data_IF_305230006801
#
_entry.id   IF_305230006801
#
_cell.length_a   1.000
_cell.length_b   1.000
_cell.length_c   1.000
_cell.angle_alpha   90.00
_cell.angle_beta   90.00
_cell.angle_gamma   90.00
#
_symmetry.space_group_name_H-M   'P 1'
#
loop_
_entity.id
_entity.type
_entity.pdbx_description
1 polymer ?
#
# COMPACT_ATOMS: atom_id res chain seq x y z
N UNK A 1 -52.51 3.57 -27.89
CA UNK A 1 -51.41 3.24 -26.52
C UNK A 1 -49.71 3.54 -27.25
N UNK A 2 -49.58 4.49 -27.69
CA UNK A 2 -48.49 5.12 -28.11
C UNK A 2 -47.73 6.22 -26.89
N UNK A 3 -48.89 6.86 -25.63
CA UNK A 3 -48.40 7.57 -25.03
C UNK A 3 -48.51 7.32 -23.29
N UNK A 4 -48.07 5.79 -23.27
CA UNK A 4 -48.30 5.00 -21.59
C UNK A 4 -46.95 4.52 -21.43
N UNK A 5 -46.13 4.34 -22.78
CA UNK A 5 -44.97 3.50 -22.95
C UNK A 5 -43.55 4.91 -22.36
N UNK A 6 -44.11 6.18 -22.39
CA UNK A 6 -43.17 6.72 -22.00
C UNK A 6 -42.61 7.22 -20.74
N UNK A 7 -43.87 7.06 -20.34
CA UNK A 7 -43.75 7.20 -18.42
C UNK A 7 -43.25 6.16 -17.62
N UNK A 8 -43.01 4.49 -18.11
CA UNK A 8 -42.27 3.20 -17.77
C UNK A 8 -40.84 3.79 -17.74
N UNK A 9 -40.32 4.51 -19.11
CA UNK A 9 -38.66 4.84 -18.82
C UNK A 9 -38.26 5.82 -17.87
N UNK A 10 -39.10 6.47 -17.50
CA UNK A 10 -38.12 7.29 -16.41
C UNK A 10 -38.38 6.63 -15.12
N UNK A 11 -38.66 5.93 -14.74
CA UNK A 11 -38.69 4.68 -13.19
C UNK A 11 -37.49 3.98 -13.37
N UNK A 12 -36.65 3.93 -14.67
CA UNK A 12 -35.48 3.05 -14.17
C UNK A 12 -34.59 4.44 -14.08
N UNK A 13 -34.72 5.44 -13.98
CA UNK A 13 -33.34 6.29 -12.92
C UNK A 13 -33.18 5.53 -11.84
N UNK A 14 -33.11 4.53 -11.36
CA UNK A 14 -32.78 3.54 -10.15
C UNK A 14 -31.23 5.26 -10.27
N UNK A 15 -31.25 6.12 -9.20
CA UNK A 15 -30.10 6.67 -8.82
C UNK A 15 -29.56 5.99 -7.96
N UNK A 16 -28.17 4.62 -8.61
CA UNK A 16 -27.68 4.03 -7.91
C UNK A 16 -26.73 5.03 -6.90
N UNK A 17 -26.88 5.65 -6.10
CA UNK A 17 -26.91 6.16 -5.16
C UNK A 17 -25.92 4.84 -4.12
N UNK A 18 -24.73 4.37 -5.07
CA UNK A 18 -23.35 3.50 -4.53
C UNK A 18 -23.07 4.27 -2.85
N UNK A 19 -24.28 3.83 -2.20
CA UNK A 19 -23.62 4.41 -0.72
C UNK A 19 -23.80 3.02 -0.32
N UNK A 20 -22.34 2.09 -0.36
CA UNK A 20 -21.58 1.08 0.31
C UNK A 20 -22.09 1.44 1.56
N UNK A 21 -22.78 0.17 2.45
CA UNK A 21 -23.02 0.46 3.73
C UNK A 21 -21.98 0.07 4.48
N UNK A 22 -21.67 1.10 4.78
CA UNK A 22 -20.21 0.56 5.46
C UNK A 22 -20.92 0.07 6.99
N UNK A 23 -20.25 -0.79 7.46
CA UNK A 23 -20.94 -1.30 8.84
C UNK A 23 -20.04 -0.75 9.83
N UNK A 24 -18.79 -1.06 9.93
CA UNK A 24 -17.82 -0.79 10.63
C UNK A 24 -16.39 -0.30 10.19
N UNK A 25 -15.73 0.59 10.84
CA UNK A 25 -14.67 1.22 10.60
C UNK A 25 -13.43 0.25 11.28
N UNK A 26 -12.57 -0.08 10.91
CA UNK A 26 -11.00 -0.28 11.60
C UNK A 26 -10.39 0.71 11.38
N UNK A 27 -9.39 0.82 12.66
CA UNK A 27 -8.54 1.91 12.90
C UNK A 27 -7.25 1.23 13.09
N UNK A 28 -5.67 1.44 12.60
CA UNK A 28 -4.93 1.38 13.13
C UNK A 28 -4.16 2.03 13.06
N UNK A 29 -3.65 2.39 14.55
CA UNK A 29 -3.02 3.63 15.15
C UNK A 29 -1.18 3.65 15.52
N UNK A 30 -0.62 4.50 15.08
CA UNK A 30 0.69 4.73 15.28
C UNK A 30 1.00 5.99 15.59
N UNK A 31 1.66 6.47 17.39
CA UNK A 31 1.68 7.36 17.52
C UNK A 31 1.94 8.83 16.48
N UNK A 32 1.05 9.57 16.46
CA UNK A 32 1.13 10.61 15.52
C UNK A 32 2.79 11.34 15.59
N UNK A 33 3.29 11.65 17.00
CA UNK A 33 4.39 11.97 16.86
C UNK A 33 5.66 11.47 16.90
N UNK A 34 5.67 9.86 16.72
CA UNK A 34 6.84 9.10 16.66
C UNK A 34 7.93 9.71 15.73
N UNK A 35 8.99 9.93 15.68
CA UNK A 35 9.89 9.61 14.89
C UNK A 35 10.35 8.42 14.16
N UNK A 36 10.06 8.31 12.64
CA UNK A 36 9.76 6.75 11.81
C UNK A 36 11.90 6.48 11.94
N UNK A 37 11.63 5.50 12.24
CA UNK A 37 12.92 4.46 12.54
C UNK A 37 13.12 4.17 10.84
N UNK A 38 11.75 4.04 10.42
CA UNK A 38 11.69 3.76 8.71
C UNK A 38 10.66 4.57 8.34
N UNK A 39 10.52 4.55 7.02
CA UNK A 39 9.37 5.28 6.55
C UNK A 39 7.95 4.76 6.18
N UNK A 40 6.97 4.46 6.91
CA UNK A 40 5.52 4.08 7.00
C UNK A 40 4.93 4.27 5.78
N UNK A 41 4.61 3.54 4.49
CA UNK A 41 3.63 4.32 3.79
C UNK A 41 2.44 3.45 3.39
N UNK A 42 1.10 4.35 2.26
CA UNK A 42 -0.07 3.40 2.54
C UNK A 42 0.07 2.08 2.74
N UNK A 43 1.03 1.33 1.74
CA UNK A 43 1.24 -0.10 1.42
C UNK A 43 2.05 -0.65 2.01
N UNK A 44 2.95 -0.12 3.37
CA UNK A 44 3.72 -0.97 3.73
C UNK A 44 3.25 -0.86 5.30
N UNK A 45 2.53 -0.18 5.66
CA UNK A 45 2.08 0.36 7.36
C UNK A 45 2.08 -0.59 8.06
N UNK A 46 1.55 -1.76 7.77
CA UNK A 46 1.14 -3.03 8.70
C UNK A 46 2.69 -3.80 8.94
N UNK A 47 3.71 -3.51 7.91
CA UNK A 47 4.33 -4.43 7.96
C UNK A 47 5.91 -3.93 8.70
N UNK A 48 5.91 -2.32 8.38
CA UNK A 48 7.59 -2.20 9.17
C UNK A 48 7.69 -1.81 10.30
N UNK A 49 6.53 -2.51 11.27
CA UNK A 49 6.05 -2.24 12.53
C UNK A 49 5.00 -0.97 13.36
N UNK A 50 4.44 -0.89 11.76
CA UNK A 50 3.52 0.08 11.93
C UNK A 50 2.16 0.19 11.97
N UNK A 51 1.75 -0.02 13.40
CA UNK A 51 0.69 0.44 14.66
C UNK A 51 0.86 -0.53 15.63
N UNK A 52 0.99 0.89 16.79
CA UNK A 52 0.51 0.27 17.95
C UNK A 52 -0.53 0.03 18.96
N UNK A 53 -1.61 0.09 18.33
CA UNK A 53 -2.99 -0.14 18.78
C UNK A 53 -4.06 -0.56 17.46
N UNK A 54 -5.08 -1.07 17.79
CA UNK A 54 -5.99 -1.49 16.37
C UNK A 54 -6.95 -1.32 17.07
N UNK A 55 -8.66 -1.07 16.33
CA UNK A 55 -9.71 -0.32 17.17
C UNK A 55 -10.46 -0.71 15.87
N UNK A 56 -12.12 -1.25 16.51
CA UNK A 56 -12.88 -1.45 15.65
C UNK A 56 -14.10 -0.37 15.87
N UNK A 57 -14.53 0.33 15.53
CA UNK A 57 -15.74 1.04 15.47
C UNK A 57 -16.84 0.97 14.78
N UNK A 58 -17.85 0.06 15.30
CA UNK A 58 -19.05 -0.14 14.83
C UNK A 58 -20.57 0.81 14.56
N UNK A 59 -19.82 2.26 15.19
CA UNK A 59 -21.22 3.06 15.61
C UNK A 59 -21.01 3.85 14.80
N UNK A 60 -22.46 3.85 13.67
CA UNK A 60 -22.76 4.57 12.40
C UNK A 60 -22.38 6.23 12.47
N UNK A 61 -22.92 6.69 13.55
CA UNK A 61 -22.78 8.18 13.88
C UNK A 61 -21.29 8.41 13.42
N UNK A 62 -20.31 7.40 14.10
CA UNK A 62 -18.60 8.34 14.13
C UNK A 62 -18.34 7.40 12.87
N UNK A 63 -18.36 6.56 12.00
CA UNK A 63 -18.23 6.03 10.62
C UNK A 63 -18.58 8.10 9.91
N UNK A 64 -20.30 7.42 9.51
CA UNK A 64 -20.58 8.83 8.71
C UNK A 64 -20.05 9.87 9.19
N UNK A 65 -19.70 10.11 10.65
CA UNK A 65 -18.80 11.92 10.70
C UNK A 65 -17.32 11.60 10.19
N UNK A 66 -17.22 11.01 10.59
CA UNK A 66 -15.65 10.75 9.91
C UNK A 66 -15.79 10.89 8.49
N UNK A 67 -16.37 10.07 7.67
CA UNK A 67 -16.40 10.11 6.10
C UNK A 67 -16.73 11.62 5.82
N UNK A 68 -17.74 11.91 6.67
CA UNK A 68 -18.25 13.68 6.51
C UNK A 68 -17.08 14.54 6.25
N UNK A 69 -16.25 14.70 7.41
CA UNK A 69 -14.98 15.29 7.66
C UNK A 69 -14.15 15.29 6.59
N UNK A 70 -13.96 13.88 6.06
CA UNK A 70 -12.75 13.36 5.14
C UNK A 70 -13.14 14.09 4.11
N UNK A 71 -14.24 14.03 3.42
CA UNK A 71 -15.28 14.21 2.12
C UNK A 71 -14.57 16.20 1.82
N UNK A 72 -14.67 16.77 3.12
CA UNK A 72 -14.52 18.33 2.87
C UNK A 72 -12.99 18.78 2.79
N UNK A 73 -12.21 17.77 2.51
CA UNK A 73 -10.98 18.20 2.95
C UNK A 73 -9.98 19.10 1.69
N UNK A 74 -9.49 19.66 1.63
CA UNK A 74 -8.79 20.27 0.16
C UNK A 74 -7.85 19.44 0.02
N UNK A 75 -7.87 19.47 -1.28
CA UNK A 75 -7.00 18.29 -2.21
C UNK A 75 -6.02 19.36 -2.50
N UNK A 76 -4.81 18.76 -2.40
CA UNK A 76 -3.12 19.26 -2.91
C UNK A 76 -2.45 18.49 -3.03
N UNK A 77 -1.06 19.11 -3.04
CA UNK A 77 -0.22 17.74 -4.04
C UNK A 77 0.09 16.92 -3.80
N UNK A 78 0.42 15.74 -4.38
CA UNK A 78 1.43 14.63 -4.17
C UNK A 78 2.42 14.80 -3.23
N UNK A 79 2.59 14.41 -1.57
CA UNK A 79 3.18 14.76 -0.45
C UNK A 79 3.85 13.30 0.27
N UNK A 80 4.87 13.01 -0.52
CA UNK A 80 5.65 12.09 0.61
C UNK A 80 5.53 12.19 1.89
N UNK A 81 4.58 10.93 2.81
CA UNK A 81 4.53 11.41 4.43
C UNK A 81 4.67 10.19 4.95
N UNK A 82 5.33 10.06 6.10
CA UNK A 82 4.65 8.25 6.68
C UNK A 82 3.90 8.51 7.62
N UNK A 83 3.05 7.50 6.83
CA UNK A 83 1.79 7.15 7.63
C UNK A 83 1.44 6.66 8.70
N UNK A 84 0.88 7.34 10.15
CA UNK A 84 1.00 7.08 11.35
C UNK A 84 -0.75 6.29 11.37
N UNK A 85 -1.74 6.72 10.72
CA UNK A 85 -3.19 6.18 11.11
C UNK A 85 -3.53 5.67 9.50
N UNK A 86 -4.12 4.32 9.48
CA UNK A 86 -4.84 3.80 8.63
C UNK A 86 -5.85 3.51 8.75
N UNK A 87 -6.92 3.52 8.06
CA UNK A 87 -8.46 3.66 8.41
C UNK A 87 -8.97 2.18 6.77
N UNK A 88 -9.92 1.48 7.77
CA UNK A 88 -10.30 0.83 6.96
C UNK A 88 -11.60 0.56 7.04
N UNK A 89 -12.25 1.56 6.12
CA UNK A 89 -13.64 1.32 6.10
C UNK A 89 -14.45 -0.31 5.59
N UNK A 90 -15.22 -0.73 6.31
CA UNK A 90 -15.79 -2.41 5.90
C UNK A 90 -17.86 -2.13 5.77
N UNK A 91 -17.65 -2.77 5.01
CA UNK A 91 -18.91 -3.22 4.41
C UNK A 91 -19.09 -4.93 4.57
N UNK A 92 -19.46 -5.31 6.00
CA UNK A 92 -19.44 -6.71 6.68
C UNK A 92 -17.72 -6.91 6.54
N UNK A 93 -17.12 -8.28 5.89
CA UNK A 93 -15.76 -8.57 5.78
C UNK A 93 -14.92 -8.06 4.66
N UNK A 94 -15.71 -7.09 3.44
CA UNK A 94 -15.36 -6.35 2.43
C UNK A 94 -14.86 -4.93 2.73
N UNK A 95 -13.49 -5.01 2.53
CA UNK A 95 -12.51 -3.15 2.91
C UNK A 95 -12.84 -2.48 1.46
N UNK A 96 -14.36 -1.04 1.74
CA UNK A 96 -14.89 -0.32 0.65
C UNK A 96 -14.00 0.79 0.42
N UNK A 97 -13.31 0.99 1.47
CA UNK A 97 -12.55 2.68 1.27
C UNK A 97 -11.20 1.87 1.89
N UNK A 98 -10.16 2.62 1.67
CA UNK A 98 -9.06 3.11 2.73
C UNK A 98 -8.76 4.26 2.73
N UNK A 99 -7.59 4.70 4.22
CA UNK A 99 -7.57 6.04 4.16
C UNK A 99 -6.23 5.79 4.84
N UNK A 100 -5.27 6.50 4.54
CA UNK A 100 -3.82 6.80 5.08
C UNK A 100 -3.64 8.25 5.63
N UNK A 101 -2.71 7.95 6.71
CA UNK A 101 -2.80 9.44 7.42
C UNK A 101 -1.84 9.71 8.30
N UNK A 102 -1.16 10.97 8.36
CA UNK A 102 -0.29 11.45 9.59
C UNK A 102 -0.66 12.82 10.13
N UNK A 103 -0.66 13.81 10.89
CA UNK A 103 -1.14 14.86 11.30
C UNK A 103 -1.29 15.84 10.44
N UNK A 104 -0.40 15.77 9.00
CA UNK A 104 -0.79 17.38 8.10
C UNK A 104 -0.93 16.55 6.80
N UNK A 105 -1.34 15.15 6.50
CA UNK A 105 -1.83 14.66 5.14
C UNK A 105 -2.48 13.39 5.47
N UNK A 106 -3.61 13.29 4.38
CA UNK A 106 -4.49 12.09 3.82
C UNK A 106 -4.16 12.15 2.84
N UNK A 107 -3.81 10.52 2.07
CA UNK A 107 -4.39 10.11 1.09
C UNK A 107 -5.30 8.69 0.90
N UNK A 108 -6.61 9.45 0.29
CA UNK A 108 -7.43 8.29 -0.30
C UNK A 108 -7.82 8.35 -1.96
N UNK A 109 -8.25 7.31 -2.32
CA UNK A 109 -8.29 7.23 -3.53
C UNK A 109 -7.65 7.80 -4.11
N UNK A 110 -5.90 7.82 -3.91
CA UNK A 110 -4.47 7.92 -4.71
C UNK A 110 -4.93 9.29 -4.92
N UNK A 111 -5.35 10.19 -4.12
CA UNK A 111 -5.30 12.00 -3.96
C UNK A 111 -4.78 12.25 -2.70
N UNK A 112 -3.94 13.12 -2.50
CA UNK A 112 -3.24 13.93 -1.14
C UNK A 112 -4.35 14.79 -0.76
N UNK A 113 -4.55 15.14 0.44
CA UNK A 113 -5.34 15.82 0.73
C UNK A 113 -4.58 16.94 2.04
N UNK A 114 -4.99 18.00 2.38
CA UNK A 114 -4.20 18.57 3.82
C UNK A 114 -5.06 18.32 4.83
N UNK A 115 -4.62 17.97 5.91
CA UNK A 115 -5.38 16.70 6.79
C UNK A 115 -5.48 18.15 7.93
N UNK A 116 -6.46 18.10 9.31
CA UNK A 116 -6.52 19.12 9.98
C UNK A 116 -6.85 18.61 11.57
N UNK A 117 -6.30 19.30 12.47
CA UNK A 117 -6.41 19.30 14.10
C UNK A 117 -8.14 18.34 13.93
N UNK A 118 -8.95 18.93 13.24
CA UNK A 118 -10.60 18.31 13.87
C UNK A 118 -10.73 17.00 13.40
N UNK A 119 -9.84 16.41 12.43
CA UNK A 119 -9.76 15.10 12.38
C UNK A 119 -8.75 14.12 12.99
N UNK A 120 -7.90 14.52 13.21
CA UNK A 120 -6.69 13.83 14.35
C UNK A 120 -7.41 14.06 15.58
N UNK A 121 -8.13 15.12 16.47
CA UNK A 121 -8.72 15.18 17.54
C UNK A 121 -10.28 13.79 17.12
N UNK A 122 -10.47 13.77 16.40
CA UNK A 122 -11.81 12.98 16.08
C UNK A 122 -11.42 11.52 16.15
N UNK A 123 -10.22 11.23 15.31
CA UNK A 123 -9.46 9.81 15.46
C UNK A 123 -9.37 9.69 17.26
N UNK A 124 -8.21 10.50 17.55
CA UNK A 124 -8.05 10.51 19.48
C UNK A 124 -9.16 10.15 20.56
N UNK A 125 -10.60 10.59 19.75
CA UNK A 125 -11.44 10.18 20.71
C UNK A 125 -12.02 8.77 20.52
N UNK A 126 -12.42 8.62 19.21
CA UNK A 126 -12.75 7.32 18.69
C UNK A 126 -11.92 6.37 19.54
N UNK A 127 -10.44 6.46 19.90
CA UNK A 127 -9.17 5.78 20.27
C UNK A 127 -9.68 5.60 21.83
N UNK A 128 -9.88 6.21 22.33
CA UNK A 128 -10.24 6.55 23.69
C UNK A 128 -11.64 6.24 23.97
N UNK A 129 -12.18 5.91 23.29
CA UNK A 129 -13.92 5.36 23.43
C UNK A 129 -13.72 3.85 23.14
N UNK A 130 -12.91 3.62 22.22
CA UNK A 130 -12.83 2.24 21.79
C UNK A 130 -12.41 1.37 22.71
N UNK A 131 -12.21 -0.19 22.66
CA UNK A 131 -12.00 -1.08 23.03
C UNK A 131 -10.92 -1.55 22.34
N UNK A 132 -9.82 -1.84 22.75
CA UNK A 132 -8.58 -2.48 21.59
C UNK A 132 -9.08 -3.54 21.18
N UNK A 133 -8.84 -4.13 19.66
CA UNK A 133 -9.15 -5.18 18.88
C UNK A 133 -8.01 -6.01 18.36
N UNK A 134 -8.18 -7.15 18.44
CA UNK A 134 -6.79 -7.89 17.69
C UNK A 134 -7.84 -9.13 16.68
N UNK A 135 -7.98 -8.16 15.38
CA UNK A 135 -9.26 -8.60 14.78
C UNK A 135 -8.50 -8.93 13.66
N UNK A 136 -8.57 -10.12 13.38
CA UNK A 136 -7.56 -11.08 11.93
C UNK A 136 -8.14 -10.83 10.87
N UNK A 137 -9.44 -10.21 10.64
CA UNK A 137 -10.13 -10.12 9.42
C UNK A 137 -9.49 -9.39 8.03
N UNK A 138 -8.37 -8.62 8.77
CA UNK A 138 -7.71 -7.98 8.01
C UNK A 138 -6.01 -8.02 8.27
N UNK A 139 -5.46 -8.86 7.98
CA UNK A 139 -3.88 -8.94 8.15
C UNK A 139 -3.77 -8.67 6.58
N UNK A 140 -3.37 -7.88 6.01
CA UNK A 140 -2.54 -7.63 4.41
C UNK A 140 -1.44 -8.78 4.54
N UNK A 141 -1.24 -9.67 3.62
CA UNK A 141 -0.47 -10.44 3.56
C UNK A 141 0.89 -9.77 3.62
N UNK A 142 2.16 -10.66 3.55
CA UNK A 142 3.83 -10.94 3.72
C UNK A 142 3.93 -9.55 2.27
N UNK A 143 5.08 -9.30 2.59
CA UNK A 143 5.88 -7.86 1.70
C UNK A 143 5.87 -8.94 0.22
N UNK A 144 5.00 -8.68 -0.49
CA UNK A 144 5.22 -8.97 -1.83
C UNK A 144 3.86 -10.09 -2.66
N UNK A 145 3.13 -10.03 -1.48
CA UNK A 145 1.91 -10.52 -1.45
C UNK A 145 0.98 -9.81 -2.90
N UNK A 146 1.62 -8.36 -2.90
CA UNK A 146 0.63 -7.37 -4.17
C UNK A 146 1.72 -7.55 -4.98
N UNK A 147 1.75 -8.57 -5.40
CA UNK A 147 2.42 -9.33 -6.83
C UNK A 147 1.24 -9.94 -7.20
N UNK A 148 0.78 -10.13 -8.18
CA UNK A 148 -0.25 -10.84 -8.77
C UNK A 148 -0.23 -12.19 -8.60
N UNK A 149 0.93 -13.14 -7.95
CA UNK A 149 0.86 -14.30 -7.84
C UNK A 149 1.05 -14.98 -6.90
N UNK A 150 1.71 -13.38 -6.07
CA UNK A 150 1.36 -14.02 -4.39
C UNK A 150 3.23 -13.36 -4.69
N UNK A 151 3.75 -13.43 -2.57
CA UNK A 151 5.24 -13.07 -2.36
C UNK A 151 5.92 -14.28 -3.18
N UNK A 152 5.54 -15.13 -2.40
CA UNK A 152 6.64 -16.44 -2.94
C UNK A 152 7.02 -16.58 -4.60
N UNK A 153 5.76 -16.12 -5.25
CA UNK A 153 6.15 -16.32 -6.24
C UNK A 153 6.97 -14.85 -7.03
N UNK A 154 6.91 -13.57 -6.39
CA UNK A 154 7.87 -13.11 -6.59
C UNK A 154 9.40 -13.38 -6.77
N UNK A 155 9.79 -13.93 -4.98
CA UNK A 155 10.88 -14.54 -5.01
C UNK A 155 11.54 -15.39 -5.97
N UNK A 156 10.94 -15.76 -5.67
CA UNK A 156 10.80 -17.55 -6.56
C UNK A 156 11.52 -16.82 -8.33
N UNK A 157 10.03 -15.84 -8.74
CA UNK A 157 10.94 -15.52 -10.10
C UNK A 157 12.45 -14.78 -9.90
N UNK A 158 12.56 -13.65 -8.81
CA UNK A 158 13.78 -12.71 -9.01
C UNK A 158 15.14 -13.80 -8.64
N UNK A 159 14.86 -14.74 -7.84
CA UNK A 159 15.61 -15.78 -7.58
C UNK A 159 16.31 -16.83 -8.83
N UNK A 160 15.54 -17.12 -9.45
CA UNK A 160 15.42 -17.57 -10.72
C UNK A 160 15.71 -16.75 -11.78
N UNK A 161 16.06 -15.44 -11.60
CA UNK A 161 16.13 -14.58 -12.88
C UNK A 161 17.54 -14.53 -12.36
N UNK A 162 17.86 -14.01 -11.05
CA UNK A 162 19.63 -13.90 -10.84
C UNK A 162 20.05 -14.99 -11.16
N UNK A 163 19.84 -16.45 -10.91
CA UNK A 163 20.38 -17.54 -11.62
C UNK A 163 20.91 -17.47 -12.89
N UNK A 164 19.79 -17.22 -13.13
CA UNK A 164 19.74 -17.11 -15.26
C UNK A 164 21.09 -15.60 -15.19
N UNK A 165 20.93 -14.89 -14.87
CA UNK A 165 22.08 -13.56 -15.14
C UNK A 165 23.62 -13.91 -14.32
N UNK A 166 23.94 -14.30 -13.15
CA UNK A 166 25.23 -14.69 -12.57
C UNK A 166 25.49 -15.92 -13.32
N UNK A 167 24.47 -17.23 -13.67
CA UNK A 167 25.33 -18.11 -14.47
C UNK A 167 25.97 -17.52 -16.22
N UNK A 168 24.92 -16.63 -16.55
CA UNK A 168 25.35 -15.75 -18.24
C UNK A 168 26.99 -15.24 -17.58
N UNK A 169 27.13 -15.03 -17.02
CA UNK A 169 27.84 -13.68 -16.43
C UNK A 169 29.39 -14.58 -15.90
N UNK A 170 28.92 -16.18 -15.57
CA UNK A 170 29.83 -17.29 -14.27
C UNK A 170 30.04 -16.36 -13.14
N UNK A 171 29.47 -15.94 -12.59
CA UNK A 171 29.49 -15.49 -10.92
C UNK A 171 29.49 -16.52 -9.92
N UNK A 172 30.56 -17.09 -9.54
CA UNK A 172 30.28 -17.84 -8.49
C UNK A 172 30.12 -17.23 -6.98
N UNK A 173 30.37 -16.05 -6.65
CA UNK A 173 30.10 -15.29 -5.65
C UNK A 173 28.74 -15.18 -4.78
N UNK A 174 28.86 -14.63 -3.30
CA UNK A 174 27.48 -14.39 -2.78
C UNK A 174 27.59 -12.90 -2.95
N UNK A 175 26.30 -12.11 -3.23
CA UNK A 175 25.74 -10.99 -2.96
C UNK A 175 24.67 -10.76 -2.20
N UNK A 176 24.02 -9.74 -1.62
CA UNK A 176 22.94 -9.37 -0.71
C UNK A 176 22.70 -7.85 -1.92
N UNK A 177 21.24 -7.91 -2.46
CA UNK A 177 21.16 -7.13 -3.07
C UNK A 177 19.92 -6.12 -2.35
N UNK A 178 19.84 -4.89 -2.24
CA UNK A 178 18.42 -4.04 -2.40
C UNK A 178 17.60 -3.72 -2.99
N UNK A 179 16.33 -3.60 -3.87
CA UNK A 179 16.22 -3.33 -4.54
C UNK A 179 14.68 -2.44 -4.29
N UNK A 180 14.44 -1.02 -4.64
CA UNK A 180 13.65 -0.47 -4.32
C UNK A 180 12.89 -0.01 -6.03
N UNK A 181 11.38 -0.45 -6.26
CA UNK A 181 11.07 0.21 -6.75
C UNK A 181 9.51 0.81 -6.59
N UNK A 182 9.00 1.75 -7.53
CA UNK A 182 7.79 2.59 -7.47
C UNK A 182 6.70 1.77 -8.66
N UNK A 183 5.73 1.75 -8.15
CA UNK A 183 4.63 1.15 -9.14
C UNK A 183 3.79 2.26 -9.60
N UNK A 184 2.93 2.44 -10.56
CA UNK A 184 1.69 3.10 -10.25
C UNK A 184 0.67 2.63 -10.56
N UNK A 185 -0.54 3.09 -9.87
CA UNK A 185 -2.09 2.48 -9.72
C UNK A 185 -2.42 1.36 -10.72
N UNK A 186 -1.58 0.72 -11.84
CA UNK A 186 -2.38 -0.14 -12.59
C UNK A 186 -1.15 -1.04 -12.28
N UNK A 187 -0.21 -1.06 -11.38
CA UNK A 187 0.66 -2.72 -11.00
C UNK A 187 2.12 -2.36 -11.66
N UNK A 188 2.18 -1.42 -12.96
CA UNK A 188 2.98 -1.26 -13.64
C UNK A 188 4.56 -0.51 -12.86
N UNK A 189 5.47 -1.41 -12.84
CA UNK A 189 6.72 -0.77 -12.42
C UNK A 189 7.11 0.43 -13.23
N UNK A 190 7.23 1.26 -12.42
CA UNK A 190 8.15 2.87 -13.00
C UNK A 190 9.05 3.54 -12.74
N UNK A 191 9.78 3.06 -11.88
CA UNK A 191 11.05 3.38 -11.10
C UNK A 191 11.24 2.29 -10.37
N UNK A 192 12.90 1.58 -10.81
CA UNK A 192 13.93 0.77 -9.74
C UNK A 192 15.52 1.40 -9.68
N UNK A 193 16.05 0.86 -8.07
CA UNK A 193 16.90 1.10 -8.35
C UNK A 193 17.45 -0.44 -7.04
N UNK A 194 18.39 -0.87 -7.62
CA UNK A 194 18.70 -1.96 -7.32
C UNK A 194 20.33 -1.60 -7.07
N UNK A 195 20.39 -2.18 -5.67
CA UNK A 195 22.07 -1.96 -4.72
C UNK A 195 22.56 -3.02 -4.46
N UNK A 196 23.80 -3.56 -4.67
CA UNK A 196 24.52 -4.25 -3.81
C UNK A 196 24.75 -3.55 -2.83
N UNK A 197 24.88 -4.69 -1.91
CA UNK A 197 24.75 -4.12 0.08
C UNK A 197 25.97 -5.13 0.47
N UNK A 198 26.28 -6.34 -0.24
CA UNK A 198 26.94 -6.84 0.16
C UNK A 198 27.65 -7.35 -0.90
N UNK A 199 29.16 -7.88 -0.97
CA UNK A 199 29.83 -7.07 -0.75
C UNK A 199 30.20 -5.34 -0.39
N UNK A 200 30.32 -4.41 0.15
CA UNK A 200 30.39 -3.25 0.74
C UNK A 200 30.61 -2.58 -1.15
N UNK A 201 31.70 -3.17 -1.25
CA UNK A 201 33.01 -2.43 -2.81
C UNK A 201 32.01 -3.67 -3.70
N UNK A 202 31.38 -3.21 -4.40
CA UNK A 202 30.80 -4.29 -5.66
C UNK A 202 31.77 -4.41 -6.46
N UNK A 203 32.17 -5.43 -7.24
CA UNK A 203 32.82 -5.77 -8.36
C UNK A 203 31.68 -5.48 -9.81
N UNK A 204 32.86 -5.10 -10.74
CA UNK A 204 32.26 -4.60 -11.73
C UNK A 204 30.84 -5.82 -12.78
N UNK A 205 31.10 -7.30 -12.23
CA UNK A 205 30.27 -8.43 -12.69
C UNK A 205 28.65 -8.18 -11.62
N UNK A 206 29.27 -7.97 -10.30
CA UNK A 206 28.23 -7.37 -9.28
C UNK A 206 26.99 -6.21 -9.77
N UNK A 207 28.02 -4.73 -9.99
CA UNK A 207 26.78 -4.14 -10.54
C UNK A 207 26.26 -4.51 -12.15
N UNK A 208 27.14 -5.30 -12.85
CA UNK A 208 26.25 -5.33 -14.24
C UNK A 208 24.98 -6.36 -13.84
N UNK A 209 24.93 -7.35 -12.63
CA UNK A 209 23.93 -8.28 -12.53
C UNK A 209 23.23 -7.24 -11.74
N UNK A 210 23.31 -6.36 -10.70
CA UNK A 210 22.19 -5.36 -10.28
C UNK A 210 21.72 -4.72 -11.61
N UNK A 211 22.23 -4.35 -11.98
CA UNK A 211 21.71 -3.55 -13.56
C UNK A 211 20.75 -4.15 -14.21
N UNK A 212 21.12 -5.87 -14.87
CA UNK A 212 20.06 -6.33 -15.44
C UNK A 212 19.02 -6.82 -14.58
N UNK A 213 19.43 -7.04 -13.64
CA UNK A 213 18.03 -7.49 -12.61
C UNK A 213 17.23 -5.86 -12.45
N UNK A 214 17.57 -4.99 -12.34
CA UNK A 214 16.92 -3.39 -12.36
C UNK A 214 15.84 -3.50 -13.74
N UNK A 215 16.26 -3.89 -15.09
CA UNK A 215 15.64 -3.47 -15.91
C UNK A 215 14.83 -4.96 -16.18
N UNK A 216 15.46 -6.14 -15.93
CA UNK A 216 13.91 -6.73 -15.48
C UNK A 216 12.82 -6.77 -14.94
N UNK A 217 13.30 -6.41 -13.19
CA UNK A 217 12.07 -5.54 -12.55
C UNK A 217 11.01 -3.92 -12.73
N UNK A 218 11.86 -3.74 -14.37
CA UNK A 218 10.86 -2.73 -14.68
C UNK A 218 9.96 -2.70 -15.98
N UNK A 219 10.79 -4.18 -16.69
CA UNK A 219 9.72 -5.08 -17.51
C UNK A 219 8.88 -6.21 -16.99
N UNK A 220 9.13 -6.58 -16.19
CA UNK A 220 8.02 -7.78 -16.16
C UNK A 220 7.75 -7.95 -14.56
N UNK A 221 7.96 -7.57 -13.68
CA UNK A 221 7.43 -7.30 -12.57
C UNK A 221 5.71 -6.41 -12.29
N UNK A 222 4.99 -6.82 -12.35
CA UNK A 222 4.05 -6.45 -12.35
C UNK A 222 2.90 -6.65 -11.19
N UNK A 223 2.91 -5.48 -10.28
CA UNK A 223 2.00 -5.39 -9.06
C UNK A 223 0.25 -5.38 -9.45
N UNK A 224 0.07 -5.62 -7.86
CA UNK A 224 -1.58 -5.77 -7.83
C UNK A 224 -1.93 -4.30 -7.98
N UNK A 225 -3.24 -4.32 -9.22
CA UNK A 225 -3.80 -2.81 -8.91
C UNK A 225 -4.28 -1.80 -7.64
N UNK A 226 -3.45 -0.99 -7.40
CA UNK A 226 -3.42 -0.56 -6.05
C UNK A 226 -4.07 0.97 -6.41
N UNK A 227 -5.15 1.84 -5.83
CA UNK A 227 -5.94 2.76 -5.83
C UNK A 227 -5.12 4.14 -5.56
N UNK A 228 -4.56 3.41 -4.04
CA UNK A 228 -4.16 4.41 -3.00
C UNK A 228 -2.28 4.73 -3.69
N UNK A 229 -1.98 4.01 -4.45
CA UNK A 229 -0.58 4.06 -4.38
C UNK A 229 -0.03 5.63 -4.71
N UNK A 230 0.72 5.92 -4.43
CA UNK A 230 1.26 7.49 -4.01
C UNK A 230 2.51 7.56 -5.11
N UNK A 231 2.59 8.58 -6.37
CA UNK A 231 3.62 8.82 -6.87
C UNK A 231 5.25 8.31 -6.30
N UNK A 232 4.83 8.21 -5.28
CA UNK A 232 6.45 8.54 -4.09
C UNK A 232 6.44 7.02 -3.21
N UNK A 233 5.76 6.50 -3.80
CA UNK A 233 5.71 4.87 -2.76
C UNK A 233 6.91 4.42 -2.79
N UNK A 234 7.76 3.71 -2.41
CA UNK A 234 8.72 2.59 -2.34
C UNK A 234 8.42 1.36 -1.88
N UNK A 235 8.48 0.40 -2.63
CA UNK A 235 8.17 -1.12 -2.48
C UNK A 235 9.84 -1.28 -2.06
N UNK A 236 10.19 -1.71 -0.78
CA UNK A 236 11.85 -2.36 -0.79
C UNK A 236 11.74 -3.64 -0.46
N UNK A 237 12.80 -4.08 -0.78
CA UNK A 237 12.77 -5.46 -0.53
C UNK A 237 14.62 -6.38 -0.99
N UNK A 238 14.95 -7.07 -0.31
CA UNK A 238 15.98 -7.32 -0.22
C UNK A 238 16.31 -8.89 -0.40
N UNK A 239 17.07 -8.80 -1.81
CA UNK A 239 17.70 -10.22 -2.53
C UNK A 239 19.07 -11.27 -2.25
N UNK A 240 19.41 -12.25 -1.57
CA UNK A 240 20.51 -12.87 -1.47
C UNK A 240 20.41 -14.02 -2.77
N UNK A 241 21.65 -13.90 -3.49
CA UNK A 241 22.19 -14.71 -4.21
C UNK A 241 23.70 -15.27 -3.83
N UNK A 242 23.34 -16.65 -3.62
CA UNK A 242 24.72 -17.57 -2.83
C UNK A 242 25.29 -18.59 -4.48
N UNK A 243 25.94 -18.51 -5.03
CA UNK A 243 26.66 -19.24 -6.27
C UNK A 243 26.45 -20.18 -5.39
N UNK A 244 26.06 -21.76 -7.09
CA UNK A 244 26.36 -23.22 -6.21
C UNK A 244 27.80 -23.30 -7.04
N UNK A 245 28.73 -23.40 -6.12
CA UNK A 245 29.67 -24.30 -6.11
C UNK A 245 29.47 -25.65 -6.47
N UNK A 246 29.38 -25.65 -7.99
CA UNK A 246 29.13 -27.34 -8.52
C UNK A 246 30.04 -27.40 -8.97
#
# INVERSE_FOLDING_TARGET
MKKILLLLSFLFLSIETNCANIDSLMIRYDDWDKYPVQVSTCSNFERQNGYTEEYIVSSQNHIDTLKHLLSRLPETEDVYFPVRCKLYFFDSDTVRQEVCMNKTYIVQNGKTYANNDTIVNYINRMRCESTPSDDKRFMPDHIGANYIEGNDSLFLLLQKKIDEIACFLKYEGEMVMSVKCKADKEGNTTDTKVKVIRPQIPTKIEEDIAQRLREYVISDVHWEKDINRGTLDWIIFSIRYVGNNQ
#
